data_IF_902252634890
#
_entry.id   IF_902252634890
#
_cell.length_a   1.000
_cell.length_b   1.000
_cell.length_c   1.000
_cell.angle_alpha   90.00
_cell.angle_beta   90.00
_cell.angle_gamma   90.00
#
_symmetry.space_group_name_H-M   'P 1'
#
loop_
_entity.id
_entity.type
_entity.pdbx_description
1 polymer ?
#
# COMPACT_ATOMS: atom_id res chain seq x y z
N UNK A 1 -15.58 7.85 -10.58
CA UNK A 1 -16.65 7.05 -11.23
C UNK A 1 -17.96 6.30 -10.36
N UNK A 2 -19.08 6.46 -11.22
CA UNK A 2 -20.30 6.13 -10.97
C UNK A 2 -20.06 4.52 -10.91
N UNK A 3 -20.66 3.60 -10.08
CA UNK A 3 -20.67 2.18 -9.77
C UNK A 3 -20.86 0.92 -11.77
N UNK A 4 -21.64 1.92 -12.46
CA UNK A 4 -21.82 1.38 -14.02
C UNK A 4 -20.79 1.99 -14.56
N UNK A 5 -19.87 2.73 -14.10
CA UNK A 5 -18.68 3.01 -14.91
C UNK A 5 -17.43 2.18 -14.81
N UNK A 6 -17.08 1.55 -13.65
CA UNK A 6 -16.73 0.78 -13.18
C UNK A 6 -16.93 -0.37 -13.60
N UNK A 7 -18.07 -0.94 -13.24
CA UNK A 7 -18.32 -2.13 -14.37
C UNK A 7 -17.93 -2.01 -16.04
N UNK A 8 -18.53 -1.36 -16.50
CA UNK A 8 -18.27 -0.72 -18.04
C UNK A 8 -16.50 -1.15 -18.36
N UNK A 9 -15.71 -0.34 -17.37
CA UNK A 9 -14.55 -0.55 -17.45
C UNK A 9 -13.81 -1.86 -17.13
N UNK A 10 -14.60 -2.83 -15.98
CA UNK A 10 -13.85 -3.94 -15.82
C UNK A 10 -14.64 -4.47 -16.81
N UNK A 11 -15.31 -4.90 -17.81
CA UNK A 11 -15.68 -5.54 -18.62
C UNK A 11 -15.37 -5.28 -20.47
N UNK A 12 -15.08 -3.66 -20.63
CA UNK A 12 -13.93 -3.71 -21.57
C UNK A 12 -12.22 -4.30 -21.41
N UNK A 13 -12.24 -4.12 -19.78
CA UNK A 13 -10.90 -4.71 -20.03
C UNK A 13 -10.79 -6.32 -19.82
N UNK A 14 -11.80 -6.99 -19.78
CA UNK A 14 -12.06 -8.38 -19.93
C UNK A 14 -12.15 -8.74 -21.51
N UNK A 15 -13.03 -8.03 -22.00
CA UNK A 15 -13.32 -8.17 -23.77
C UNK A 15 -11.82 -8.04 -24.22
N UNK A 16 -10.77 -6.91 -24.37
CA UNK A 16 -9.59 -6.84 -24.65
C UNK A 16 -8.63 -7.66 -24.09
N UNK A 17 -9.01 -8.45 -22.63
CA UNK A 17 -7.89 -9.22 -22.59
C UNK A 17 -8.31 -10.92 -22.80
N UNK A 18 -9.71 -10.89 -22.76
CA UNK A 18 -10.52 -12.78 -23.97
C UNK A 18 -9.87 -12.42 -25.09
N UNK A 19 -9.49 -11.41 -26.27
CA UNK A 19 -9.53 -11.03 -27.29
C UNK A 19 -8.01 -11.03 -27.88
N UNK A 20 -7.09 -10.53 -26.34
CA UNK A 20 -5.47 -10.84 -26.59
C UNK A 20 -5.28 -12.50 -26.15
N UNK A 21 -5.76 -13.50 -25.45
CA UNK A 21 -5.66 -14.59 -25.01
C UNK A 21 -6.21 -15.38 -25.61
N UNK A 22 -7.27 -15.50 -26.12
CA UNK A 22 -7.91 -16.85 -26.23
C UNK A 22 -7.20 -17.99 -27.34
N UNK A 23 -6.61 -16.91 -28.37
CA UNK A 23 -5.87 -18.76 -29.26
C UNK A 23 -4.80 -18.67 -28.53
N UNK A 24 -4.08 -18.17 -27.44
CA UNK A 24 -3.01 -19.00 -26.60
C UNK A 24 -3.65 -19.71 -25.79
N UNK A 25 -4.21 -19.68 -25.51
CA UNK A 25 -5.49 -20.92 -24.86
C UNK A 25 -5.49 -22.15 -25.88
N UNK A 26 -6.27 -22.09 -26.83
CA UNK A 26 -6.63 -22.87 -28.10
C UNK A 26 -4.81 -23.42 -28.19
N UNK A 27 -3.82 -22.59 -28.33
CA UNK A 27 -2.67 -23.07 -28.40
C UNK A 27 -1.92 -24.00 -27.31
N UNK A 28 -2.74 -23.97 -26.23
CA UNK A 28 -1.90 -24.73 -25.12
C UNK A 28 -2.97 -25.72 -25.11
N UNK A 29 -3.56 -26.19 -25.58
CA UNK A 29 -4.42 -27.06 -25.92
C UNK A 29 -6.23 -27.31 -25.03
N UNK A 30 -6.26 -25.79 -24.47
CA UNK A 30 -7.45 -25.53 -23.66
C UNK A 30 -8.86 -24.80 -24.90
N UNK A 31 -10.02 -24.73 -24.09
CA UNK A 31 -10.98 -24.22 -25.02
C UNK A 31 -10.95 -22.61 -24.74
N UNK A 32 -11.75 -22.06 -26.11
CA UNK A 32 -11.27 -20.41 -26.13
C UNK A 32 -11.98 -19.67 -25.10
N UNK A 33 -13.56 -20.24 -24.70
CA UNK A 33 -13.87 -19.38 -23.52
C UNK A 33 -13.60 -19.55 -22.25
N UNK A 34 -12.50 -20.78 -22.25
CA UNK A 34 -12.03 -20.38 -20.96
C UNK A 34 -11.06 -19.67 -20.71
N UNK A 35 -11.13 -18.78 -21.79
CA UNK A 35 -10.54 -17.33 -21.59
C UNK A 35 -11.20 -15.92 -21.47
N UNK A 36 -11.98 -16.21 -21.60
CA UNK A 36 -13.12 -15.50 -21.17
C UNK A 36 -13.77 -15.21 -20.06
N UNK A 37 -14.24 -16.43 -19.21
CA UNK A 37 -15.08 -16.22 -17.59
C UNK A 37 -13.55 -15.63 -16.89
N UNK A 38 -14.10 -15.06 -16.17
CA UNK A 38 -13.18 -14.13 -15.41
C UNK A 38 -12.67 -14.82 -14.20
N UNK A 39 -11.86 -14.79 -13.18
CA UNK A 39 -11.63 -15.65 -11.98
C UNK A 39 -10.58 -17.11 -13.09
N UNK A 40 -11.71 -17.80 -13.86
CA UNK A 40 -10.95 -19.05 -13.95
C UNK A 40 -9.96 -19.40 -15.23
N UNK A 41 -10.19 -17.87 -16.12
CA UNK A 41 -9.28 -17.26 -16.90
C UNK A 41 -8.04 -17.40 -16.64
N UNK A 42 -7.74 -16.54 -15.08
CA UNK A 42 -6.65 -16.89 -14.82
C UNK A 42 -5.41 -17.72 -13.85
N UNK A 43 -7.24 -18.28 -13.70
CA UNK A 43 -6.44 -19.86 -12.48
C UNK A 43 -5.71 -20.89 -13.98
N UNK A 44 -6.50 -21.24 -15.40
CA UNK A 44 -5.87 -21.88 -16.14
C UNK A 44 -4.95 -21.08 -16.64
N UNK A 45 -4.93 -19.73 -17.12
CA UNK A 45 -3.70 -19.22 -17.17
C UNK A 45 -2.11 -19.64 -16.53
N UNK A 46 -2.62 -19.22 -15.11
CA UNK A 46 -1.50 -19.32 -14.23
C UNK A 46 -0.84 -20.81 -14.57
N UNK A 47 -2.07 -21.92 -14.99
CA UNK A 47 -1.69 -23.23 -15.30
C UNK A 47 -0.65 -23.49 -16.49
N UNK A 48 -0.91 -22.92 -17.44
CA UNK A 48 -0.65 -22.72 -18.72
C UNK A 48 1.04 -21.86 -18.92
N UNK A 49 1.09 -21.26 -17.57
CA UNK A 49 2.39 -20.71 -17.49
C UNK A 49 2.82 -21.55 -16.20
N UNK A 50 2.93 -22.40 -16.01
CA UNK A 50 3.68 -23.57 -14.79
C UNK A 50 3.71 -22.83 -13.46
N UNK A 51 2.61 -21.20 -13.12
CA UNK A 51 2.45 -21.06 -11.51
C UNK A 51 1.56 -21.63 -11.03
N UNK A 52 1.36 -21.64 -9.66
CA UNK A 52 0.28 -22.01 -8.87
C UNK A 52 -1.01 -21.19 -8.85
N UNK A 53 -2.16 -21.66 -8.42
CA UNK A 53 -2.70 -20.82 -8.85
C UNK A 53 -3.34 -20.26 -7.62
N UNK A 54 -2.96 -19.83 -6.75
CA UNK A 54 -2.48 -18.98 -5.40
C UNK A 54 -2.13 -17.63 -6.32
N UNK A 55 -1.56 -17.66 -6.98
CA UNK A 55 -0.66 -16.28 -7.51
C UNK A 55 -1.98 -15.30 -8.18
N UNK A 56 -3.07 -16.65 -8.66
CA UNK A 56 -4.57 -15.14 -9.16
C UNK A 56 -5.10 -13.93 -8.06
N UNK A 57 -4.34 -14.78 -6.42
CA UNK A 57 -5.22 -13.68 -5.28
C UNK A 57 -4.07 -12.58 -5.28
N UNK A 58 -3.30 -12.62 -5.73
CA UNK A 58 -2.29 -11.62 -6.21
C UNK A 58 -2.79 -10.35 -7.12
N UNK A 59 -2.85 -10.93 -8.19
CA UNK A 59 -3.56 -9.89 -9.14
C UNK A 59 -4.56 -9.58 -8.68
N UNK A 60 -5.60 -9.49 -7.28
CA UNK A 60 -6.68 -8.81 -7.19
C UNK A 60 -6.13 -8.25 -6.13
N UNK A 61 -4.83 -8.15 -5.57
CA UNK A 61 -4.50 -7.53 -4.56
C UNK A 61 -3.84 -5.98 -4.61
N UNK A 62 -4.51 -4.88 -4.46
CA UNK A 62 -3.98 -3.80 -4.90
C UNK A 62 -2.73 -3.32 -4.65
N UNK A 63 -2.19 -2.47 -5.60
CA UNK A 63 -0.75 -2.28 -5.25
C UNK A 63 0.15 -3.60 -6.42
N UNK A 64 -0.18 -5.22 -5.35
CA UNK A 64 0.66 -5.86 -5.92
C UNK A 64 0.59 -6.39 -7.26
N UNK A 65 -0.65 -6.33 -7.57
CA UNK A 65 -1.35 -6.69 -9.00
C UNK A 65 -1.16 -5.57 -9.97
N UNK A 66 -0.55 -4.90 -9.74
CA UNK A 66 -0.07 -3.45 -10.54
C UNK A 66 2.01 -4.28 -11.24
N UNK A 67 2.37 -4.73 -10.20
CA UNK A 67 3.57 -5.29 -10.24
C UNK A 67 3.58 -7.01 -10.63
N UNK A 68 2.40 -7.36 -10.19
CA UNK A 68 2.18 -8.96 -10.65
C UNK A 68 1.48 -8.92 -12.20
N UNK A 69 0.46 -7.94 -12.68
CA UNK A 69 0.11 -8.04 -14.02
C UNK A 69 1.32 -8.23 -14.99
N UNK A 70 2.12 -7.14 -14.91
CA UNK A 70 3.38 -7.55 -15.98
C UNK A 70 4.25 -8.38 -15.99
N UNK A 71 4.36 -8.90 -14.67
CA UNK A 71 4.66 -10.12 -14.89
C UNK A 71 4.28 -11.09 -15.52
N UNK A 72 2.85 -11.69 -15.24
CA UNK A 72 2.03 -12.58 -15.71
C UNK A 72 2.21 -12.29 -17.32
N UNK A 73 1.98 -11.21 -17.70
CA UNK A 73 1.94 -10.78 -19.14
C UNK A 73 3.50 -11.17 -19.61
N UNK A 74 4.70 -11.14 -19.37
CA UNK A 74 6.03 -11.49 -19.77
C UNK A 74 6.06 -13.05 -19.42
N UNK A 75 5.44 -13.66 -18.52
CA UNK A 75 5.67 -14.46 -18.22
C UNK A 75 4.52 -15.53 -19.47
N UNK A 76 4.14 -15.37 -19.99
CA UNK A 76 3.04 -15.61 -21.40
C UNK A 76 3.55 -15.68 -22.05
N UNK A 77 4.04 -14.79 -22.86
CA UNK A 77 4.77 -14.77 -23.70
C UNK A 77 6.08 -15.54 -23.83
N UNK A 78 6.94 -15.68 -22.79
CA UNK A 78 8.10 -16.87 -22.98
C UNK A 78 7.04 -18.30 -22.70
N UNK A 79 6.34 -18.32 -22.19
CA UNK A 79 5.59 -20.09 -21.81
C UNK A 79 5.07 -20.30 -23.73
N UNK A 80 4.99 -19.37 -24.64
CA UNK A 80 5.21 -19.42 -26.22
C UNK A 80 6.53 -19.37 -27.09
N UNK A 81 7.69 -19.57 -26.06
CA UNK A 81 8.89 -19.33 -27.07
C UNK A 81 9.44 -17.79 -26.82
N UNK A 82 8.62 -16.71 -26.84
CA UNK A 82 9.02 -15.52 -26.65
C UNK A 82 10.08 -15.06 -25.69
N UNK A 83 11.09 -15.53 -25.97
CA UNK A 83 11.75 -15.23 -24.41
C UNK A 83 12.67 -13.99 -24.75
N UNK A 84 13.29 -13.48 -26.04
CA UNK A 84 14.08 -12.31 -25.79
C UNK A 84 13.52 -11.13 -25.04
N UNK A 85 14.64 -10.56 -24.62
CA UNK A 85 14.50 -8.78 -24.04
C UNK A 85 13.54 -7.82 -25.27
N UNK A 86 13.44 -8.52 -26.68
CA UNK A 86 12.89 -7.29 -27.51
C UNK A 86 11.11 -7.79 -26.73
N UNK A 87 10.86 -9.10 -26.79
CA UNK A 87 9.69 -9.35 -26.64
C UNK A 87 9.10 -8.98 -25.17
N UNK A 88 10.00 -9.30 -24.31
CA UNK A 88 9.64 -8.53 -22.71
C UNK A 88 9.56 -7.09 -22.87
N UNK A 89 10.36 -5.98 -23.63
CA UNK A 89 10.14 -4.75 -23.55
C UNK A 89 8.51 -4.26 -24.37
N UNK A 90 8.49 -5.21 -24.98
CA UNK A 90 7.74 -4.69 -26.33
C UNK A 90 6.22 -4.99 -25.12
N UNK A 91 6.13 -6.35 -24.42
CA UNK A 91 4.74 -6.71 -23.74
C UNK A 91 4.74 -5.61 -22.61
N UNK A 92 5.71 -4.81 -21.99
CA UNK A 92 5.46 -3.76 -20.69
C UNK A 92 5.63 -2.50 -21.28
N UNK A 93 5.75 -1.75 -22.39
CA UNK A 93 5.70 -0.35 -22.57
C UNK A 93 4.34 -0.01 -24.13
N UNK A 94 3.53 -1.59 -24.27
CA UNK A 94 2.42 -1.91 -24.86
C UNK A 94 1.52 -2.08 -24.07
N UNK A 95 1.67 -1.88 -22.40
CA UNK A 95 0.87 -2.36 -21.24
C UNK A 95 0.02 -4.35 -22.32
N UNK A 96 0.73 -4.91 -22.20
CA UNK A 96 0.04 -6.10 -22.29
C UNK A 96 -0.22 -6.58 -23.91
N UNK A 97 -0.88 -5.21 -24.70
CA UNK A 97 -1.38 -5.12 -25.96
C UNK A 97 -0.55 -5.97 -26.95
N UNK A 98 0.58 -6.22 -27.11
CA UNK A 98 1.51 -6.61 -28.18
C UNK A 98 1.28 -8.68 -27.92
N UNK A 99 0.72 -8.89 -26.31
CA UNK A 99 0.23 -10.14 -26.20
C UNK A 99 -0.92 -10.58 -27.81
N UNK A 100 -1.62 -9.53 -28.40
CA UNK A 100 -2.55 -9.42 -28.74
C UNK A 100 -1.74 -9.33 -30.42
N UNK A 101 -1.03 -8.96 -30.53
CA UNK A 101 -0.01 -9.10 -31.71
C UNK A 101 0.47 -10.30 -32.11
N UNK A 102 1.45 -11.05 -30.69
CA UNK A 102 1.77 -12.33 -30.55
C UNK A 102 0.67 -13.31 -30.92
N UNK A 103 -0.70 -13.06 -30.67
CA UNK A 103 -1.63 -14.06 -30.43
C UNK A 103 -2.00 -14.36 -32.50
N UNK A 104 -2.04 -13.24 -32.88
CA UNK A 104 -2.71 -13.27 -34.47
C UNK A 104 -1.55 -13.06 -35.70
N UNK A 105 -0.57 -13.26 -35.25
CA UNK A 105 0.42 -12.75 -36.24
C UNK A 105 1.65 -13.92 -36.32
N UNK A 106 2.05 -14.60 -35.29
CA UNK A 106 3.38 -15.71 -34.58
C UNK A 106 2.73 -17.22 -34.78
N UNK A 107 3.30 -18.24 -34.58
CA UNK A 107 3.20 -19.24 -34.70
C UNK A 107 3.26 -19.83 -33.32
N UNK A 108 1.51 -20.24 -32.62
CA UNK A 108 2.12 -20.28 -31.53
C UNK A 108 2.22 -21.73 -30.99
N UNK A 109 3.17 -22.11 -30.32
CA UNK A 109 3.51 -23.49 -29.72
C UNK A 109 3.58 -23.18 -28.36
N UNK A 110 2.72 -23.80 -27.50
CA UNK A 110 3.25 -23.98 -26.14
C UNK A 110 3.84 -24.95 -25.50
N UNK A 111 5.14 -24.48 -24.88
CA UNK A 111 6.20 -25.50 -24.21
C UNK A 111 5.39 -25.68 -22.93
N UNK A 112 5.05 -26.70 -22.77
CA UNK A 112 4.61 -27.83 -21.70
C UNK A 112 5.98 -27.89 -21.02
N UNK A 113 5.77 -27.37 -19.26
CA UNK A 113 6.30 -27.42 -18.34
C UNK A 113 7.85 -26.72 -18.87
N UNK A 114 7.89 -25.39 -19.04
CA UNK A 114 8.76 -24.25 -19.29
C UNK A 114 9.18 -24.22 -17.66
N UNK A 115 10.71 -24.08 -17.67
CA UNK A 115 11.68 -24.05 -16.96
C UNK A 115 11.29 -22.25 -16.76
N UNK A 116 10.72 -22.24 -14.87
CA UNK A 116 10.81 -20.85 -14.47
C UNK A 116 11.90 -19.91 -14.10
N UNK A 117 13.45 -21.09 -14.26
CA UNK A 117 14.53 -20.20 -13.86
C UNK A 117 14.89 -19.10 -14.89
N UNK A 118 15.37 -18.49 -14.14
CA UNK A 118 15.71 -17.33 -15.43
C UNK A 118 17.25 -17.79 -16.07
N UNK A 119 17.54 -17.63 -17.46
CA UNK A 119 18.84 -18.09 -18.20
C UNK A 119 19.80 -17.24 -17.83
N UNK A 120 19.88 -16.34 -17.34
CA UNK A 120 21.16 -15.38 -17.62
C UNK A 120 21.08 -15.18 -15.63
N UNK A 121 22.48 -14.38 -15.36
CA UNK A 121 22.98 -14.11 -14.02
C UNK A 121 21.89 -12.94 -13.58
N UNK A 122 21.70 -11.87 -14.53
CA UNK A 122 21.02 -10.69 -14.43
C UNK A 122 19.59 -10.71 -14.13
N UNK A 123 19.13 -12.32 -15.57
CA UNK A 123 17.83 -12.28 -15.05
C UNK A 123 17.12 -13.22 -13.53
N UNK A 124 18.37 -13.76 -13.17
CA UNK A 124 18.08 -14.33 -11.50
C UNK A 124 18.31 -13.17 -10.48
N UNK A 125 19.02 -12.30 -10.84
CA UNK A 125 18.95 -11.03 -9.52
C UNK A 125 18.05 -10.46 -9.93
N UNK A 126 17.61 -10.00 -11.00
CA UNK A 126 15.88 -9.13 -11.56
C UNK A 126 15.00 -9.88 -10.70
N UNK A 127 14.45 -11.26 -11.33
CA UNK A 127 13.77 -12.18 -10.52
C UNK A 127 13.93 -11.84 -8.93
N UNK A 128 14.53 -11.99 -8.49
CA UNK A 128 15.12 -12.14 -7.20
C UNK A 128 14.64 -10.55 -6.12
N UNK A 129 15.03 -9.70 -6.71
CA UNK A 129 14.79 -7.64 -6.31
C UNK A 129 13.14 -8.14 -6.95
N UNK A 130 12.67 -8.04 -7.93
CA UNK A 130 11.22 -8.41 -7.90
C UNK A 130 10.20 -8.93 -7.37
N UNK A 131 10.55 -10.19 -6.26
CA UNK A 131 9.87 -10.96 -5.57
C UNK A 131 10.32 -10.17 -4.30
N UNK A 132 11.34 -9.75 -3.82
CA UNK A 132 11.60 -9.06 -2.65
C UNK A 132 10.63 -7.79 -2.23
N UNK A 133 10.87 -6.68 -3.69
CA UNK A 133 9.81 -6.24 -3.96
C UNK A 133 8.01 -6.29 -3.53
N UNK A 134 7.76 -7.29 -4.15
CA UNK A 134 6.50 -7.76 -4.19
C UNK A 134 6.36 -7.85 -2.50
N UNK A 135 6.67 -8.82 -1.99
CA UNK A 135 7.35 -9.33 -0.94
C UNK A 135 6.75 -8.21 0.13
N UNK A 136 7.81 -6.99 0.36
CA UNK A 136 7.98 -6.18 0.66
C UNK A 136 6.94 -5.06 0.92
N UNK A 137 6.32 -4.58 -0.24
CA UNK A 137 5.10 -4.01 -0.74
C UNK A 137 3.88 -4.90 0.06
N UNK A 138 3.67 -6.16 -0.08
CA UNK A 138 2.76 -7.12 0.27
C UNK A 138 2.64 -6.39 1.93
N UNK A 139 3.76 -6.41 2.86
CA UNK A 139 4.48 -6.63 4.02
C UNK A 139 4.09 -5.28 4.47
N UNK A 140 4.55 -4.06 3.69
CA UNK A 140 4.72 -2.63 4.37
C UNK A 140 3.19 -2.06 4.05
N UNK A 141 2.48 -2.66 3.22
CA UNK A 141 0.81 -2.25 2.78
C UNK A 141 -0.39 -2.88 3.85
N UNK A 142 -0.13 -4.17 3.99
CA UNK A 142 -0.90 -4.93 4.64
C UNK A 142 -0.85 -5.28 6.00
N UNK A 143 0.53 -5.77 6.21
CA UNK A 143 0.36 -6.31 7.88
C UNK A 143 1.00 -5.27 8.69
N UNK A 144 2.47 -4.83 8.71
CA UNK A 144 2.52 -3.76 9.60
C UNK A 144 4.04 -2.99 8.95
N UNK A 145 3.65 -1.61 8.96
CA UNK A 145 4.69 -0.71 8.63
C UNK A 145 5.80 -0.39 9.55
N UNK A 146 7.27 0.25 9.56
CA UNK A 146 7.69 0.64 10.77
C UNK A 146 7.86 1.76 10.53
N UNK A 147 7.87 2.66 11.86
CA UNK A 147 7.87 4.32 11.77
C UNK A 147 9.05 4.85 13.08
N UNK A 148 9.79 5.75 12.30
CA UNK A 148 10.57 6.42 13.79
C UNK A 148 9.51 7.43 14.20
N UNK A 149 9.90 7.93 15.32
CA UNK A 149 9.16 8.99 16.50
C UNK A 149 10.25 10.37 16.46
N UNK A 150 9.68 11.26 15.39
CA UNK A 150 10.19 12.11 15.35
C UNK A 150 10.23 12.94 16.26
N UNK A 151 9.28 13.25 17.18
CA UNK A 151 8.96 14.55 18.21
C UNK A 151 8.39 13.64 19.42
N UNK A 152 8.82 14.73 21.01
CA UNK A 152 8.46 14.63 21.62
C UNK A 152 7.31 14.20 22.80
N UNK A 153 6.47 14.18 22.04
CA UNK A 153 4.49 14.85 22.40
C UNK A 153 4.09 13.57 23.01
N UNK A 154 5.41 12.42 22.89
CA UNK A 154 4.90 10.99 23.85
C UNK A 154 5.85 10.75 24.35
N UNK A 155 7.05 11.78 24.84
CA UNK A 155 7.95 11.00 25.48
C UNK A 155 8.15 10.32 27.04
N UNK A 156 7.48 10.66 27.76
CA UNK A 156 6.68 9.56 28.84
C UNK A 156 6.30 8.31 28.67
N UNK A 157 6.56 7.96 27.46
CA UNK A 157 6.20 6.29 27.18
C UNK A 157 7.25 6.28 25.76
N UNK A 158 7.27 6.88 24.75
CA UNK A 158 7.83 6.61 23.37
C UNK A 158 8.66 7.72 23.24
N UNK A 159 10.36 7.77 23.28
CA UNK A 159 11.42 8.55 23.01
C UNK A 159 11.57 9.16 21.48
N UNK A 160 12.46 9.99 21.25
CA UNK A 160 12.57 10.92 19.99
C UNK A 160 13.59 9.97 19.30
N UNK A 161 13.18 9.22 18.55
CA UNK A 161 14.32 8.34 18.11
C UNK A 161 13.69 6.71 17.71
N UNK A 162 12.96 6.37 18.58
CA UNK A 162 12.07 5.08 18.98
C UNK A 162 11.86 4.77 17.89
N UNK A 163 11.70 3.50 16.94
CA UNK A 163 11.11 2.74 16.15
C UNK A 163 9.88 1.80 16.62
N UNK A 164 8.87 1.96 15.93
CA UNK A 164 7.52 1.37 16.45
C UNK A 164 7.15 0.49 14.98
N UNK A 165 6.90 -0.90 15.23
CA UNK A 165 6.57 -1.82 13.95
C UNK A 165 4.53 -1.65 14.24
N UNK A 166 3.96 -1.03 13.68
CA UNK A 166 2.61 -0.81 13.52
C UNK A 166 1.53 -1.61 12.84
N UNK A 167 0.91 -2.39 13.65
CA UNK A 167 0.18 -3.89 12.84
C UNK A 167 -1.00 -2.62 12.61
N UNK A 168 -1.06 -3.34 11.20
CA UNK A 168 -2.47 -2.57 9.94
C UNK A 168 -3.20 -3.94 10.21
N UNK A 169 -3.03 -5.00 9.65
CA UNK A 169 -3.57 -6.38 9.93
C UNK A 169 -4.89 -6.50 10.79
N UNK A 170 -3.85 -5.99 12.51
CA UNK A 170 -5.32 -6.10 13.03
C UNK A 170 -6.56 -5.17 13.22
N UNK A 171 -6.17 -3.80 12.97
CA UNK A 171 -7.35 -2.82 12.77
C UNK A 171 -7.59 -2.54 11.18
N UNK A 172 -7.35 -3.33 10.39
CA UNK A 172 -7.80 -2.73 9.30
C UNK A 172 -6.93 -2.28 8.18
N UNK A 173 -5.99 -3.49 7.57
CA UNK A 173 -5.62 -2.94 6.92
C UNK A 173 -6.00 -1.24 5.57
N UNK A 174 -5.60 -0.28 5.57
CA UNK A 174 -6.35 0.64 4.17
C UNK A 174 -5.50 0.19 2.40
N UNK A 175 -6.22 -0.16 1.45
CA UNK A 175 -5.80 0.07 0.26
C UNK A 175 -5.18 1.19 0.32
N UNK A 176 -4.27 1.34 -0.85
CA UNK A 176 -3.87 2.83 -1.23
C UNK A 176 -4.74 3.72 -1.83
N UNK A 177 -5.06 4.81 -2.21
CA UNK A 177 -6.25 5.54 -2.60
C UNK A 177 -4.99 6.15 -4.02
N UNK A 178 -4.21 6.71 -3.87
CA UNK A 178 -3.06 7.01 -4.99
C UNK A 178 -3.32 6.50 -5.95
N UNK A 179 -2.99 7.14 -6.95
CA UNK A 179 -3.27 6.12 -8.46
C UNK A 179 -2.10 5.84 -9.01
N UNK A 180 -0.79 7.12 -8.83
CA UNK A 180 0.41 6.30 -9.45
C UNK A 180 1.14 6.62 -8.42
N UNK A 181 2.22 6.51 -7.21
CA UNK A 181 2.69 6.44 -6.41
C UNK A 181 4.29 6.16 -6.62
N UNK A 182 5.39 6.17 -5.93
CA UNK A 182 6.59 5.51 -5.86
C UNK A 182 6.40 4.58 -4.74
N UNK A 183 7.05 3.45 -5.04
CA UNK A 183 6.91 2.38 -4.10
C UNK A 183 8.08 2.68 -2.85
N UNK A 184 7.12 2.36 -1.65
CA UNK A 184 8.10 2.93 -0.36
C UNK A 184 8.34 4.36 -0.35
N UNK A 185 8.11 5.07 -0.83
CA UNK A 185 7.82 6.37 -0.49
C UNK A 185 6.92 7.45 -0.38
N UNK A 186 6.57 7.88 1.22
CA UNK A 186 4.91 8.38 1.43
C UNK A 186 4.85 9.71 0.63
N UNK A 187 5.62 10.90 0.79
CA UNK A 187 5.41 11.90 0.33
C UNK A 187 5.74 12.71 -0.61
N UNK A 188 7.46 13.00 -0.54
CA UNK A 188 8.07 13.76 -1.55
C UNK A 188 9.01 12.74 -1.73
N UNK A 189 9.87 12.61 -3.32
CA UNK A 189 11.23 12.44 -3.73
C UNK A 189 12.47 12.78 -2.92
N UNK A 190 13.67 12.02 -2.19
CA UNK A 190 14.48 12.48 -1.89
C UNK A 190 15.23 13.29 -2.93
N UNK A 191 15.69 14.13 -2.73
CA UNK A 191 16.95 15.02 -3.56
C UNK A 191 16.20 16.03 -4.19
N UNK A 192 15.19 15.22 -5.10
CA UNK A 192 14.23 16.32 -6.30
C UNK A 192 13.48 17.46 -5.13
N UNK A 193 12.79 17.01 -3.75
CA UNK A 193 11.64 17.45 -3.40
C UNK A 193 10.06 17.32 -4.22
N UNK A 194 9.93 16.62 -5.27
CA UNK A 194 9.23 16.54 -6.26
C UNK A 194 8.19 16.07 -5.26
N UNK A 195 6.80 15.93 -5.54
CA UNK A 195 5.59 14.62 -5.34
C UNK A 195 6.29 13.60 -5.78
N UNK A 196 6.01 12.08 -4.64
CA UNK A 196 6.36 10.72 -5.13
C UNK A 196 4.86 10.23 -5.74
N UNK A 197 4.20 11.24 -5.97
CA UNK A 197 2.31 10.24 -6.42
C UNK A 197 2.04 11.25 -7.32
N UNK A 198 1.03 11.30 -7.87
CA UNK A 198 0.20 11.68 -8.85
C UNK A 198 -1.28 12.17 -8.39
N UNK A 199 -1.51 13.29 -7.73
CA UNK A 199 -2.53 14.06 -7.57
C UNK A 199 -4.21 14.12 -8.20
N UNK A 200 -3.73 13.63 -9.65
CA UNK A 200 -5.31 14.24 -10.24
C UNK A 200 -6.33 13.14 -10.29
N UNK A 201 -5.96 11.75 -9.93
CA UNK A 201 -6.80 10.63 -9.78
C UNK A 201 -7.06 9.74 -8.60
N UNK A 202 -7.83 9.41 -7.94
CA UNK A 202 -7.64 9.16 -6.71
C UNK A 202 -8.98 7.76 -6.58
N UNK A 203 -8.44 6.66 -5.86
CA UNK A 203 -9.14 5.39 -6.02
C UNK A 203 -9.96 5.57 -4.67
N UNK A 204 -11.60 4.76 -4.68
CA UNK A 204 -12.21 5.33 -3.54
C UNK A 204 -11.60 4.47 -2.47
N UNK A 205 -12.29 5.24 -1.19
CA UNK A 205 -11.36 4.73 -0.10
C UNK A 205 -11.97 3.04 0.20
N UNK A 206 -11.43 2.17 0.28
CA UNK A 206 -10.93 0.72 0.86
C UNK A 206 -10.22 0.36 1.96
N UNK A 207 -10.81 -0.30 2.67
CA UNK A 207 -10.38 -0.89 3.77
C UNK A 207 -10.97 -2.10 4.58
N UNK A 208 -9.76 -3.31 4.70
CA UNK A 208 -9.69 -4.93 5.22
C UNK A 208 -10.38 -4.79 6.30
N UNK A 209 -11.62 -5.38 6.43
CA UNK A 209 -12.16 -5.64 7.92
C UNK A 209 -10.69 -5.82 8.93
N UNK A 210 -10.57 -5.34 10.08
CA UNK A 210 -10.51 -5.39 11.19
C UNK A 210 -10.35 -6.87 12.22
N UNK A 211 -9.60 -7.44 12.57
CA UNK A 211 -9.89 -8.37 13.83
C UNK A 211 -10.13 -7.88 15.22
N UNK A 212 -9.73 -6.05 15.43
CA UNK A 212 -9.50 -6.13 16.51
C UNK A 212 -10.01 -4.58 16.71
N UNK A 213 -10.40 -3.99 17.73
CA UNK A 213 -10.76 -3.16 17.92
C UNK A 213 -10.05 -2.05 18.89
N UNK A 214 -10.24 -0.86 18.45
CA UNK A 214 -9.03 -0.13 19.66
C UNK A 214 -9.78 -0.17 20.83
N UNK A 215 -8.47 -0.20 22.25
CA UNK A 215 -8.84 0.18 23.27
C UNK A 215 -8.34 1.07 24.03
N UNK A 216 -8.58 1.62 25.10
CA UNK A 216 -8.39 3.18 25.56
C UNK A 216 -7.15 2.70 26.26
N UNK A 217 -6.81 3.49 26.19
CA UNK A 217 -4.73 3.97 26.25
C UNK A 217 -4.19 3.51 25.11
N UNK A 218 -4.43 3.03 24.04
CA UNK A 218 -3.66 1.78 22.82
C UNK A 218 -2.44 3.40 22.20
N UNK A 219 -1.30 3.38 21.81
CA UNK A 219 -0.72 4.02 20.98
C UNK A 219 -1.19 3.21 19.60
N UNK A 220 -2.05 4.70 18.85
CA UNK A 220 -2.70 4.74 17.51
C UNK A 220 -1.76 5.21 16.35
N UNK A 221 -1.22 4.81 15.54
CA UNK A 221 -1.08 5.73 14.30
C UNK A 221 -1.99 6.04 13.52
N UNK A 222 -2.29 6.97 13.13
CA UNK A 222 -3.38 8.04 11.90
C UNK A 222 -2.96 8.88 11.17
N UNK A 223 -3.51 9.13 10.43
CA UNK A 223 -3.27 10.41 9.21
C UNK A 223 -3.96 11.42 9.78
N UNK A 224 -3.22 12.37 9.90
CA UNK A 224 -3.69 14.01 10.50
C UNK A 224 -4.78 13.97 9.49
N UNK A 225 -6.13 14.50 10.29
CA UNK A 225 -7.32 15.06 9.53
C UNK A 225 -7.65 16.04 8.82
N UNK A 226 -6.66 17.06 9.14
CA UNK A 226 -6.80 18.86 8.89
C UNK A 226 -6.21 19.09 7.38
N UNK A 227 -6.72 19.63 6.04
CA UNK A 227 -6.10 19.75 5.30
C UNK A 227 -4.71 20.59 5.37
N UNK A 228 -3.39 20.04 4.65
CA UNK A 228 -2.16 19.48 5.03
C UNK A 228 -1.48 21.56 4.87
N UNK A 229 -0.98 21.35 5.89
CA UNK A 229 0.27 22.29 5.57
C UNK A 229 1.83 21.96 5.04
N UNK A 230 1.78 23.01 4.25
CA UNK A 230 3.27 23.18 3.77
C UNK A 230 4.38 22.87 4.05
N UNK A 231 4.29 23.30 5.11
CA UNK A 231 5.59 23.29 6.40
C UNK A 231 4.40 22.75 7.32
N UNK A 232 5.28 22.03 8.37
CA UNK A 232 4.76 21.34 9.48
C UNK A 232 5.71 21.98 10.41
N UNK A 233 6.84 22.47 10.31
CA UNK A 233 7.29 23.02 11.54
C UNK A 233 6.21 24.10 12.08
N UNK A 234 6.97 24.51 13.53
CA UNK A 234 6.67 25.54 13.93
C UNK A 234 6.94 26.89 13.53
N UNK A 235 6.15 27.86 13.14
CA UNK A 235 4.76 27.81 13.11
C UNK A 235 4.22 27.19 11.66
N UNK A 236 3.29 26.47 11.46
CA UNK A 236 2.65 25.18 10.00
C UNK A 236 2.35 26.42 9.31
N UNK A 237 2.53 26.54 7.91
CA UNK A 237 2.46 27.59 6.95
C UNK A 237 1.97 26.78 5.67
N UNK A 238 1.01 27.36 4.93
CA UNK A 238 0.44 27.32 3.67
C UNK A 238 -0.45 25.71 4.28
N UNK A 239 -1.71 25.87 2.91
CA UNK A 239 -2.48 25.06 2.62
C UNK A 239 -1.84 24.00 1.18
N UNK A 240 -2.16 22.88 1.45
CA UNK A 240 -2.48 22.05 0.10
C UNK A 240 -2.87 20.39 0.43
N UNK A 241 -4.16 20.44 -0.15
CA UNK A 241 -4.89 19.22 -0.43
C UNK A 241 -3.42 17.90 -0.71
N UNK A 242 -4.08 16.71 -0.02
CA UNK A 242 -3.35 15.73 0.04
C UNK A 242 -4.10 14.24 0.13
N UNK A 243 -3.87 13.32 -0.64
CA UNK A 243 -4.96 11.94 -0.80
C UNK A 243 -4.46 11.58 0.84
N UNK A 244 -5.55 10.52 1.32
CA UNK A 244 -5.81 10.45 2.89
C UNK A 244 -4.63 9.27 3.20
N UNK A 245 -3.96 8.67 2.05
CA UNK A 245 -2.61 7.66 2.43
C UNK A 245 -1.30 8.73 1.88
N UNK A 246 -1.64 9.53 1.82
CA UNK A 246 -0.45 10.74 1.51
C UNK A 246 -0.36 11.42 2.74
N UNK A 247 -1.03 12.02 3.35
CA UNK A 247 -1.23 12.55 4.65
C UNK A 247 -0.29 12.09 5.80
N UNK A 248 -0.01 13.13 6.24
CA UNK A 248 0.93 13.38 7.33
C UNK A 248 0.59 11.90 8.75
N UNK A 249 1.12 10.99 9.13
CA UNK A 249 0.94 10.13 9.97
C UNK A 249 1.42 10.59 11.24
N UNK A 250 0.72 10.62 12.25
CA UNK A 250 0.71 10.92 14.15
C UNK A 250 0.42 9.50 14.64
N UNK A 251 1.30 9.58 15.54
CA UNK A 251 1.63 8.65 16.90
C UNK A 251 0.99 9.09 18.31
N UNK A 252 -0.25 8.94 18.55
CA UNK A 252 -1.13 9.18 19.87
C UNK A 252 -1.96 8.44 20.60
N UNK A 253 -1.83 8.77 21.93
CA UNK A 253 -2.71 7.44 22.79
C UNK A 253 -4.09 7.94 22.36
N UNK A 254 -4.84 6.52 22.33
CA UNK A 254 -6.28 6.65 22.26
C UNK A 254 -6.40 6.39 23.57
N UNK A 255 -7.40 8.27 23.81
CA UNK A 255 -7.53 8.22 25.38
C UNK A 255 -9.36 8.26 25.35
N UNK A 256 -9.74 8.01 24.42
CA UNK A 256 -11.91 8.49 24.74
C UNK A 256 -12.18 7.49 23.17
N UNK A 257 -12.84 6.57 23.29
CA UNK A 257 -13.66 6.04 22.03
C UNK A 257 -15.06 6.62 21.60
N UNK A 258 -15.67 6.06 20.67
CA UNK A 258 -16.93 6.21 20.46
C UNK A 258 -17.79 6.16 21.39
N UNK A 259 -18.70 6.64 21.73
CA UNK A 259 -19.60 6.81 23.17
C UNK A 259 -19.04 7.32 24.62
N UNK A 260 -17.76 8.02 24.72
CA UNK A 260 -17.38 8.25 25.77
C UNK A 260 -18.05 9.41 26.10
N UNK A 261 -17.79 10.25 27.43
CA UNK A 261 -17.66 11.41 27.90
C UNK A 261 -16.09 11.52 28.08
N UNK A 262 -15.48 12.31 28.06
CA UNK A 262 -14.23 13.04 28.43
C UNK A 262 -14.42 14.14 28.73
N UNK A 263 -13.62 14.46 30.29
CA UNK A 263 -13.35 15.61 31.22
C UNK A 263 -12.12 15.63 31.58
N UNK A 264 -11.19 17.02 31.55
CA UNK A 264 -10.33 16.78 32.30
C UNK A 264 -10.43 17.86 33.81
N UNK A 265 -10.27 17.29 34.58
CA UNK A 265 -10.52 17.85 36.28
C UNK A 265 -8.97 17.89 36.76
N UNK A 266 -8.42 19.00 37.04
CA UNK A 266 -6.81 19.34 37.89
C UNK A 266 -5.73 18.88 36.85
N UNK A 267 -6.00 18.84 35.65
CA UNK A 267 -5.07 18.17 34.82
C UNK A 267 -5.73 16.61 34.66
N UNK A 268 -6.03 15.67 35.14
CA UNK A 268 -6.18 14.17 35.07
C UNK A 268 -7.47 14.04 33.81
N UNK A 269 -7.42 13.22 33.13
CA UNK A 269 -8.32 12.81 32.05
C UNK A 269 -9.44 11.68 32.98
N UNK A 270 -10.71 12.13 33.11
CA UNK A 270 -11.75 11.19 33.11
C UNK A 270 -12.46 10.95 31.73
N UNK A 271 -13.25 9.47 31.91
CA UNK A 271 -13.56 9.07 30.54
C UNK A 271 -14.65 8.58 31.57
N UNK A 272 -15.91 8.87 31.22
CA UNK A 272 -17.34 8.85 31.88
C UNK A 272 -17.53 9.15 33.41
N UNK A 273 -16.62 9.80 33.89
CA UNK A 273 -16.66 10.39 34.99
C UNK A 273 -15.72 9.98 35.81
N UNK A 274 -15.09 8.84 35.10
CA UNK A 274 -14.02 7.65 35.84
C UNK A 274 -12.73 8.56 35.40
N UNK A 275 -11.25 8.72 36.39
CA UNK A 275 -10.59 8.73 36.31
C UNK A 275 -9.66 7.74 35.48
N UNK A 276 -9.18 8.38 34.42
CA UNK A 276 -8.29 7.14 33.17
C UNK A 276 -6.94 6.99 34.08
N UNK A 277 -6.88 5.39 33.86
CA UNK A 277 -5.98 4.80 34.53
C UNK A 277 -5.26 4.59 33.18
N UNK A 278 -3.81 4.75 33.64
CA UNK A 278 -3.12 5.01 32.49
C UNK A 278 -1.57 3.66 32.78
N UNK A 279 -1.65 2.88 31.96
CA UNK A 279 -0.66 2.15 31.51
C UNK A 279 0.85 2.77 32.50
N UNK A 280 1.61 1.96 33.02
CA UNK A 280 3.27 2.02 33.73
C UNK A 280 3.62 2.88 33.45
N UNK A 281 4.20 2.77 31.64
CA UNK A 281 5.04 3.15 30.73
C UNK A 281 4.46 4.93 30.67
N UNK A 282 3.42 5.39 31.08
CA UNK A 282 2.52 6.14 30.53
C UNK A 282 2.50 7.52 31.79
N UNK A 283 2.84 8.74 31.95
CA UNK A 283 2.71 9.73 32.71
C UNK A 283 2.42 10.84 32.00
N UNK A 284 1.36 11.27 33.15
CA UNK A 284 1.43 13.01 32.83
C UNK A 284 1.81 13.80 32.77
N UNK A 285 2.56 14.74 31.25
CA UNK A 285 3.36 15.69 31.43
C UNK A 285 2.45 17.12 31.38
N UNK A 286 3.03 17.76 32.52
CA UNK A 286 2.27 19.12 32.59
C UNK A 286 3.47 20.25 32.15
N UNK A 287 2.81 21.21 31.45
CA UNK A 287 3.34 22.64 30.99
C UNK A 287 3.29 23.53 31.80
N UNK A 288 3.77 24.23 32.40
CA UNK A 288 4.09 25.12 33.23
C UNK A 288 4.60 26.25 32.88
N UNK A 289 3.77 27.35 32.01
CA UNK A 289 4.11 28.62 31.83
C UNK A 289 4.32 29.76 32.77
N UNK A 290 5.52 30.16 33.25
CA UNK A 290 6.22 30.91 34.55
C UNK A 290 6.60 32.22 33.83
N UNK A 291 5.71 33.40 34.74
CA UNK A 291 6.19 34.32 33.82
C UNK A 291 6.41 35.57 35.19
N UNK A 292 8.13 35.80 35.26
CA UNK A 292 8.49 36.69 36.20
C UNK A 292 8.35 37.61 35.57
N UNK A 293 8.85 39.35 36.53
CA UNK A 293 9.50 40.58 36.48
C UNK A 293 10.83 40.43 37.07
N UNK A 294 11.29 39.61 37.42
CA UNK A 294 12.98 39.29 38.17
C UNK A 294 13.14 38.19 37.60
N UNK A 295 14.60 38.13 37.51
CA UNK A 295 15.34 36.57 37.08
C UNK A 295 14.77 35.43 37.51
N UNK A 296 14.45 34.56 37.27
CA UNK A 296 14.49 33.39 37.93
C UNK A 296 15.23 32.51 38.55
N UNK A 297 14.72 32.45 39.36
CA UNK A 297 16.00 30.85 39.76
C UNK A 297 16.05 29.58 39.72
N UNK A 298 16.92 29.39 39.39
CA UNK A 298 16.72 27.60 38.88
C UNK A 298 16.51 27.05 39.80
N UNK A 299 16.12 26.83 41.06
CA UNK A 299 15.62 26.02 41.92
C UNK A 299 14.02 25.97 42.17
N UNK A 300 13.41 26.88 41.49
CA UNK A 300 11.74 26.53 40.78
C UNK A 300 11.88 25.95 39.55
N UNK A 301 12.70 25.99 38.70
CA UNK A 301 12.57 24.72 37.74
C UNK A 301 13.10 23.65 37.76
N UNK A 302 13.21 22.92 38.84
CA UNK A 302 13.80 21.22 39.31
C UNK A 302 12.50 20.78 40.15
#
# INVERSE_FOLDING_TARGET
MTLTGWLLFILTVQVIHFLSTWKLYVAAGRQAWEAGIPIYNAVILMKIINRPWWWVILLFFPIVNLIMIPVVWVETIRSFGFNSAKHTFLVLITLGLYIFYISYTQNLEHIVDRSRKPRTTTGEWTSSILFAIVAATLVHTYFMQPFTIPTSSLEKTLLVGDYLFVSKIHYGARAPMTSVALPMLHDRVPLSGSKSYYSGLEFPYFRIPGFQNIKHNDIVVFSWPVDEYVDIGPPPSGYMYKPIDKKSNYVKRCVALPGDSLEIKNGYVHINGIKNDLPDRAKLMFYMAVTSTEPLDYSIMS
#
